data_IF_935093893331
#
_entry.id   IF_935093893331
#
_cell.length_a   1.000
_cell.length_b   1.000
_cell.length_c   1.000
_cell.angle_alpha   90.00
_cell.angle_beta   90.00
_cell.angle_gamma   90.00
#
_symmetry.space_group_name_H-M   'P 1'
#
loop_
_entity.id
_entity.type
_entity.pdbx_description
1 polymer ?
#
# COMPACT_ATOMS: atom_id res chain seq x y z
N UNK A 1 -0.57 -10.95 -2.84
CA UNK A 1 0.67 -11.58 -2.16
C UNK A 1 1.57 -10.65 -1.41
N UNK A 2 1.81 -9.19 -2.20
CA UNK A 2 2.89 -8.60 -1.37
C UNK A 2 2.47 -8.26 0.36
N UNK A 3 1.00 -7.75 -0.03
CA UNK A 3 0.37 -7.35 1.60
C UNK A 3 1.02 -8.39 2.71
N UNK A 4 0.17 -9.99 1.79
CA UNK A 4 0.58 -10.93 2.57
C UNK A 4 1.65 -11.13 3.78
N UNK A 5 3.10 -11.08 2.46
CA UNK A 5 4.10 -11.30 3.27
C UNK A 5 4.53 -10.26 4.15
N UNK A 6 4.12 -9.28 4.41
CA UNK A 6 4.94 -8.06 4.90
C UNK A 6 4.93 -8.58 6.53
N UNK A 7 6.07 -7.89 7.02
CA UNK A 7 6.56 -8.31 8.12
C UNK A 7 6.68 -6.57 8.80
N UNK A 8 7.24 -6.34 10.36
CA UNK A 8 7.11 -5.40 10.69
C UNK A 8 8.15 -4.69 10.42
N UNK A 9 9.51 -5.63 10.04
CA UNK A 9 10.47 -5.22 9.90
C UNK A 9 10.42 -4.41 8.38
N UNK A 10 9.54 -4.63 7.89
CA UNK A 10 9.66 -4.16 6.12
C UNK A 10 8.91 -3.07 6.29
N UNK A 11 8.39 -2.12 7.46
CA UNK A 11 7.66 -1.31 7.49
C UNK A 11 9.17 0.13 8.26
N UNK A 12 9.17 1.07 7.69
CA UNK A 12 9.54 2.44 8.59
C UNK A 12 8.47 3.18 8.78
N UNK A 13 7.96 3.14 10.10
CA UNK A 13 6.72 3.94 10.02
C UNK A 13 7.16 5.48 10.51
N UNK A 14 8.38 5.62 10.75
CA UNK A 14 9.09 7.10 10.92
C UNK A 14 9.24 7.81 9.76
N UNK A 15 9.25 7.29 8.47
CA UNK A 15 9.74 7.88 7.21
C UNK A 15 8.51 7.59 6.44
N UNK A 16 7.81 7.07 6.57
CA UNK A 16 5.98 6.45 6.05
C UNK A 16 6.84 5.56 4.76
N UNK A 17 7.52 4.73 4.68
CA UNK A 17 8.38 3.21 4.15
C UNK A 17 8.26 1.97 4.29
N UNK A 18 7.83 1.73 2.75
CA UNK A 18 7.67 -0.02 3.04
C UNK A 18 8.21 -0.48 2.07
N UNK A 19 9.45 -1.94 2.43
CA UNK A 19 9.75 -2.33 1.16
C UNK A 19 8.73 -3.86 1.08
N UNK A 20 8.72 -3.85 -0.34
CA UNK A 20 7.66 -5.18 -1.06
C UNK A 20 8.96 -5.75 -1.76
N UNK A 21 9.05 -7.14 -1.56
CA UNK A 21 9.86 -8.37 -2.53
C UNK A 21 8.50 -8.29 -3.63
N UNK A 22 8.90 -7.81 -4.85
CA UNK A 22 8.06 -8.02 -6.24
C UNK A 22 8.58 -9.49 -6.92
N UNK A 23 7.77 -9.32 -7.99
CA UNK A 23 7.69 -10.53 -9.30
C UNK A 23 9.56 -10.69 -9.31
N UNK A 24 10.02 -11.80 -9.50
CA UNK A 24 11.33 -11.75 -9.57
C UNK A 24 11.90 -12.00 -8.55
N UNK A 25 12.12 -11.68 -7.49
CA UNK A 25 12.95 -10.75 -6.17
C UNK A 25 13.29 -9.63 -6.12
N UNK A 26 12.36 -8.71 -6.90
CA UNK A 26 12.92 -7.44 -6.87
C UNK A 26 12.86 -6.63 -5.88
N UNK A 27 13.50 -6.09 -4.95
CA UNK A 27 12.70 -5.45 -4.19
C UNK A 27 12.15 -3.97 -4.12
N UNK A 28 11.62 -3.46 -3.90
CA UNK A 28 11.30 -1.58 -4.09
C UNK A 28 10.36 -1.03 -2.42
N UNK A 29 10.85 0.16 -2.67
CA UNK A 29 9.97 0.51 -1.56
C UNK A 29 8.98 2.00 -2.19
N UNK A 30 8.23 1.66 -1.28
CA UNK A 30 6.69 2.37 -1.44
C UNK A 30 6.51 3.20 -0.45
N UNK A 31 5.96 4.42 -0.78
CA UNK A 31 5.54 5.60 0.57
C UNK A 31 4.03 5.29 1.13
N UNK A 32 4.19 4.87 2.44
CA UNK A 32 2.91 5.10 3.02
C UNK A 32 2.09 6.12 3.40
N UNK A 33 0.62 6.21 2.92
CA UNK A 33 0.18 7.91 3.11
C UNK A 33 0.21 7.66 4.65
N UNK A 34 -0.21 8.91 5.18
CA UNK A 34 -0.46 9.59 5.79
C UNK A 34 -1.83 8.61 7.47
N UNK A 35 -2.40 8.39 6.58
CA UNK A 35 -4.08 7.24 7.01
C UNK A 35 -3.47 6.75 7.44
N UNK A 36 -2.70 5.48 6.36
CA UNK A 36 -2.75 4.08 6.20
C UNK A 36 -1.09 4.06 7.46
N UNK A 37 -0.43 5.19 7.40
CA UNK A 37 0.86 5.33 8.45
C UNK A 37 0.42 5.29 10.09
N UNK A 38 -0.80 5.95 10.56
CA UNK A 38 -1.58 5.85 11.44
C UNK A 38 -2.20 5.05 12.00
N UNK A 39 -2.73 3.93 11.10
CA UNK A 39 -3.43 3.20 11.42
C UNK A 39 -2.71 1.95 11.53
N UNK A 40 -1.11 1.78 10.85
CA UNK A 40 -0.30 1.33 11.59
C UNK A 40 0.42 1.14 12.72
N UNK A 41 0.41 2.63 13.10
CA UNK A 41 1.13 2.57 14.26
C UNK A 41 -0.03 1.89 15.30
N UNK A 42 -1.33 2.58 14.93
CA UNK A 42 -2.33 2.00 16.31
C UNK A 42 -1.90 0.60 16.37
N UNK A 43 -2.08 -0.40 15.26
CA UNK A 43 -1.92 -1.80 15.11
C UNK A 43 -1.29 -2.54 15.67
N UNK A 44 0.10 -1.31 15.21
CA UNK A 44 1.40 -2.34 16.13
C UNK A 44 1.24 -1.90 17.41
N UNK A 45 0.89 -1.15 18.37
CA UNK A 45 0.90 -0.99 19.88
C UNK A 45 -0.51 -2.29 19.69
N UNK A 46 -1.46 -2.26 19.47
CA UNK A 46 -2.28 -3.41 19.48
C UNK A 46 -2.07 -4.60 19.59
N UNK A 47 -1.34 -4.95 18.68
CA UNK A 47 -1.41 -6.27 18.10
C UNK A 47 0.20 -6.95 19.08
N UNK A 48 0.84 -5.87 19.34
CA UNK A 48 2.34 -6.09 20.02
C UNK A 48 3.31 -7.09 19.20
N UNK A 49 3.56 -6.00 18.04
CA UNK A 49 4.18 -6.15 16.88
C UNK A 49 5.69 -6.48 17.05
N UNK A 50 6.71 -7.75 16.83
CA UNK A 50 7.92 -7.90 16.53
C UNK A 50 8.42 -7.55 15.55
N UNK A 51 9.44 -7.28 15.26
CA UNK A 51 10.10 -7.01 13.82
C UNK A 51 10.04 -8.16 13.09
N UNK A 52 9.92 -9.23 13.44
CA UNK A 52 9.62 -10.59 12.71
C UNK A 52 8.13 -11.34 12.43
N UNK A 53 7.42 -10.65 12.92
CA UNK A 53 6.19 -10.58 13.29
C UNK A 53 5.13 -10.55 11.58
N UNK A 54 3.98 -10.90 11.39
CA UNK A 54 3.60 -10.58 10.23
C UNK A 54 3.03 -9.61 10.90
N UNK A 55 3.12 -8.26 9.70
CA UNK A 55 1.69 -7.47 9.93
C UNK A 55 0.25 -7.27 10.11
N UNK A 56 -0.05 -8.13 9.23
CA UNK A 56 -1.05 -9.39 9.01
C UNK A 56 -1.23 -10.54 9.49
N UNK A 57 -1.37 -10.99 10.53
CA UNK A 57 -1.42 -12.07 10.83
C UNK A 57 -3.12 -13.55 10.48
N UNK A 58 -2.49 -14.50 9.77
CA UNK A 58 -3.86 -15.00 9.49
C UNK A 58 -3.85 -16.50 10.71
N UNK A 59 -4.13 -17.31 10.66
CA UNK A 59 -5.00 -18.75 12.08
C UNK A 59 -3.35 -19.72 11.59
N UNK A 60 -3.25 -19.39 13.32
CA UNK A 60 -2.13 -19.95 13.52
C UNK A 60 -1.22 -19.06 13.53
N UNK A 61 -0.74 -17.72 13.91
CA UNK A 61 0.37 -17.32 13.61
C UNK A 61 1.09 -17.35 12.32
N UNK A 62 0.43 -17.96 11.13
CA UNK A 62 0.35 -17.65 9.86
C UNK A 62 0.00 -16.34 9.26
N UNK A 63 1.15 -16.09 8.01
CA UNK A 63 0.26 -15.01 7.36
C UNK A 63 -0.71 -14.92 7.11
N UNK A 64 -1.66 -14.00 6.31
CA UNK A 64 -2.81 -13.91 6.08
C UNK A 64 -2.92 -14.50 4.52
N UNK A 65 -3.73 -14.82 4.22
CA UNK A 65 -3.77 -15.29 2.66
C UNK A 65 -4.19 -14.49 1.38
N UNK A 66 -4.30 -14.45 0.71
CA UNK A 66 -5.15 -13.24 -0.63
C UNK A 66 -6.39 -13.76 -0.63
N UNK A 67 -7.47 -14.22 -0.11
CA UNK A 67 -8.97 -14.98 0.00
C UNK A 67 -8.89 -14.45 1.08
N UNK A 68 -8.16 -14.01 2.11
CA UNK A 68 -8.98 -13.96 3.35
C UNK A 68 -8.93 -12.54 3.10
N UNK A 69 -7.89 -11.68 2.54
CA UNK A 69 -7.75 -10.26 2.34
C UNK A 69 -8.99 -10.06 1.20
N UNK A 70 -9.46 -10.39 0.46
CA UNK A 70 -10.66 -10.40 -0.92
C UNK A 70 -11.90 -10.31 0.14
N UNK A 71 -12.17 -11.35 1.32
CA UNK A 71 -13.26 -11.20 2.04
C UNK A 71 -13.28 -10.64 3.05
N UNK A 72 -11.92 -9.69 3.85
CA UNK A 72 -12.06 -8.42 4.33
C UNK A 72 -12.88 -7.38 3.93
N UNK A 73 -11.91 -6.98 2.53
CA UNK A 73 -12.11 -6.45 1.83
C UNK A 73 -13.68 -5.88 1.43
N UNK A 74 -14.21 -7.04 1.35
CA UNK A 74 -15.68 -7.27 0.69
C UNK A 74 -16.21 -6.86 1.69
N UNK A 75 -16.40 -6.96 3.05
CA UNK A 75 -17.08 -7.18 4.09
C UNK A 75 -16.80 -5.52 4.71
N UNK A 76 -15.83 -5.03 4.81
CA UNK A 76 -15.57 -3.88 4.88
C UNK A 76 -16.59 -2.53 4.19
N UNK A 77 -16.48 -2.82 2.47
CA UNK A 77 -17.32 -2.16 1.69
C UNK A 77 -18.89 -2.01 1.98
N UNK A 78 -19.01 -3.58 2.79
CA UNK A 78 -20.53 -3.68 2.84
C UNK A 78 -21.24 -2.81 3.78
N UNK A 79 -19.91 -3.00 4.83
CA UNK A 79 -20.88 -2.17 6.32
C UNK A 79 -20.67 -0.70 5.82
N UNK A 80 -19.54 -0.12 4.58
CA UNK A 80 -19.71 1.30 4.26
C UNK A 80 -20.75 1.59 2.95
N UNK A 81 -21.54 0.76 3.37
CA UNK A 81 -22.84 0.85 2.19
C UNK A 81 -22.11 0.98 0.54
N UNK A 82 -21.29 0.40 -0.04
CA UNK A 82 -20.30 0.13 -1.10
C UNK A 82 -21.10 -0.91 -1.49
N UNK A 83 -22.20 -0.63 -2.88
CA UNK A 83 -22.68 -1.86 -3.72
C UNK A 83 -21.69 -2.35 -5.00
N UNK A 84 -20.96 -1.58 -5.23
CA UNK A 84 -19.74 -2.41 -5.67
C UNK A 84 -18.83 -3.42 -5.15
N UNK A 85 -18.32 -4.49 -6.07
CA UNK A 85 -17.59 -5.35 -5.61
C UNK A 85 -16.18 -4.22 -5.64
N UNK A 86 -15.86 -4.18 -4.63
CA UNK A 86 -14.56 -3.87 -4.23
C UNK A 86 -13.63 -4.87 -3.86
N UNK A 87 -12.20 -5.30 -4.25
CA UNK A 87 -11.21 -5.63 -4.22
C UNK A 87 -10.19 -5.49 -4.31
N UNK A 88 -8.52 -6.06 -4.30
CA UNK A 88 -7.35 -5.31 -3.93
C UNK A 88 -6.86 -4.95 -5.63
N UNK A 89 -7.52 -5.24 -6.80
CA UNK A 89 -7.32 -4.57 -7.71
C UNK A 89 -7.92 -3.68 -7.99
N UNK A 90 -9.13 -3.36 -7.88
CA UNK A 90 -9.91 -2.51 -7.91
C UNK A 90 -9.24 -1.23 -6.77
N UNK A 91 -8.69 -1.62 -5.97
CA UNK A 91 -7.91 -0.52 -5.17
C UNK A 91 -6.24 -0.10 -5.69
N UNK A 92 -5.98 -0.62 -6.06
CA UNK A 92 -4.95 -0.74 -6.76
C UNK A 92 -4.86 0.35 -7.84
N UNK A 93 -6.18 -0.07 -8.45
CA UNK A 93 -6.27 1.12 -10.32
C UNK A 93 -6.88 2.38 -9.61
N UNK A 94 -7.86 2.40 -8.41
CA UNK A 94 -8.05 3.45 -8.31
C UNK A 94 -6.94 4.53 -7.78
N UNK A 95 -5.96 3.94 -6.94
CA UNK A 95 -4.70 4.05 -6.64
C UNK A 95 -4.00 4.66 -7.69
N UNK A 96 -3.49 4.12 -8.65
CA UNK A 96 -2.77 4.97 -9.96
C UNK A 96 -3.71 5.45 -10.48
N UNK A 97 -5.06 5.65 -10.86
CA UNK A 97 -5.58 7.05 -11.43
C UNK A 97 -5.89 8.34 -10.80
N UNK A 98 -5.85 7.95 -9.14
CA UNK A 98 -5.83 9.26 -8.69
C UNK A 98 -4.60 9.66 -8.48
N UNK A 99 -3.46 9.34 -8.24
CA UNK A 99 -2.10 9.48 -8.39
C UNK A 99 -1.37 10.17 -9.47
N UNK A 100 -1.87 9.50 -10.86
CA UNK A 100 -1.94 9.85 -12.21
C UNK A 100 -2.22 11.34 -12.70
N UNK A 101 -3.87 11.32 -12.00
CA UNK A 101 -4.69 12.75 -12.07
C UNK A 101 -3.37 14.15 -11.56
N UNK A 102 -3.27 13.55 -10.16
CA UNK A 102 -2.31 14.58 -9.70
C UNK A 102 -1.45 14.69 -9.92
N UNK A 103 -1.05 13.67 -10.34
CA UNK A 103 0.74 13.90 -10.86
C UNK A 103 1.40 14.24 -12.24
N UNK A 104 0.52 13.83 -13.11
CA UNK A 104 1.15 13.63 -14.42
C UNK A 104 2.11 12.66 -14.48
N UNK A 105 2.35 11.84 -13.78
CA UNK A 105 3.64 10.93 -14.04
C UNK A 105 3.26 9.47 -13.73
N UNK A 106 2.94 9.19 -14.77
CA UNK A 106 2.36 7.85 -15.65
C UNK A 106 3.91 7.00 -15.30
N UNK A 107 4.90 7.18 -15.42
CA UNK A 107 6.07 6.26 -14.53
C UNK A 107 6.38 5.91 -13.54
N UNK A 108 6.06 7.37 -12.89
CA UNK A 108 5.89 7.24 -10.73
C UNK A 108 5.20 6.29 -10.56
N UNK A 109 3.89 6.39 -10.81
CA UNK A 109 2.91 5.68 -10.81
C UNK A 109 2.99 3.46 -11.13
N UNK A 110 3.99 3.83 -12.23
CA UNK A 110 4.46 2.06 -12.28
C UNK A 110 5.33 1.69 -11.58
N UNK A 111 5.82 2.37 -11.47
CA UNK A 111 7.28 2.03 -10.74
C UNK A 111 6.36 1.92 -9.43
N UNK A 112 5.84 2.55 -8.61
CA UNK A 112 5.13 2.57 -7.42
C UNK A 112 4.21 1.30 -7.78
N UNK A 113 3.36 0.49 -8.77
CA UNK A 113 3.13 -0.70 -8.72
C UNK A 113 4.11 -1.62 -8.64
N UNK A 114 5.28 -1.51 -9.49
CA UNK A 114 6.10 -2.89 -9.93
C UNK A 114 5.97 -3.59 -10.92
N UNK A 115 4.80 -2.72 -12.48
CA UNK A 115 5.14 -3.23 -13.64
C UNK A 115 6.34 -3.47 -13.75
N UNK A 116 6.80 -4.42 -14.10
CA UNK A 116 8.11 -4.93 -14.38
C UNK A 116 8.02 -4.69 -16.13
N UNK A 117 6.66 -4.33 -16.54
CA UNK A 117 6.89 -4.83 -18.22
C UNK A 117 6.91 -3.35 -18.83
N UNK A 118 7.37 -2.27 -18.06
CA UNK A 118 7.57 -1.28 -18.54
C UNK A 118 9.08 -1.03 -18.92
N UNK A 119 9.63 -1.34 -20.42
CA UNK A 119 11.14 -1.62 -20.76
C UNK A 119 11.95 -0.78 -20.58
N UNK A 120 10.95 0.93 -19.69
CA UNK A 120 11.89 2.06 -19.59
C UNK A 120 12.29 2.00 -18.54
N UNK A 121 13.56 1.47 -18.29
CA UNK A 121 14.27 1.59 -17.58
C UNK A 121 15.10 2.98 -17.10
N UNK A 122 14.19 3.92 -17.26
CA UNK A 122 14.24 5.32 -16.33
C UNK A 122 13.81 4.99 -14.93
N UNK A 123 15.09 4.41 -14.47
CA UNK A 123 14.88 4.34 -12.62
C UNK A 123 14.74 5.74 -12.37
N UNK A 124 13.55 5.54 -11.76
CA UNK A 124 13.25 7.07 -10.69
C UNK A 124 14.58 6.70 -9.71
N UNK A 125 15.73 6.90 -9.87
CA UNK A 125 16.68 6.70 -9.11
C UNK A 125 16.82 8.21 -8.24
N UNK A 126 15.58 9.08 -8.55
CA UNK A 126 15.82 10.39 -7.51
C UNK A 126 14.41 10.18 -7.34
N UNK A 127 13.60 9.04 -7.38
CA UNK A 127 12.34 9.58 -6.34
C UNK A 127 12.48 9.62 -5.43
N UNK A 128 12.37 10.78 -5.17
CA UNK A 128 11.90 11.13 -3.36
C UNK A 128 11.02 10.87 -3.16
N UNK A 129 11.04 9.51 -2.00
CA UNK A 129 9.86 8.54 -1.67
C UNK A 129 8.94 9.24 -1.21
N UNK A 130 9.68 10.69 0.03
CA UNK A 130 9.08 11.84 0.79
C UNK A 130 8.04 12.70 -0.42
N UNK A 131 8.70 12.87 -1.59
CA UNK A 131 7.38 13.74 -2.44
C UNK A 131 6.29 12.90 -2.63
N UNK A 132 6.81 11.54 -3.32
CA UNK A 132 5.52 10.95 -3.64
C UNK A 132 4.58 10.62 -2.52
N UNK A 133 5.27 10.59 -1.42
CA UNK A 133 4.12 9.85 -0.19
C UNK A 133 3.28 11.59 0.05
N UNK A 134 3.82 12.75 -0.33
CA UNK A 134 3.20 13.73 -0.57
C UNK A 134 2.12 14.19 -1.57
N UNK A 135 2.37 13.25 -3.00
CA UNK A 135 1.39 13.76 -3.77
C UNK A 135 0.71 12.44 -3.71
N UNK A 136 0.82 11.46 -3.36
CA UNK A 136 -0.05 10.46 -2.60
C UNK A 136 -1.46 11.15 -1.28
N UNK A 137 -1.01 11.48 -0.15
CA UNK A 137 -2.09 12.49 0.58
C UNK A 137 -2.40 13.20 0.17
N UNK A 138 -2.32 14.50 -1.06
CA UNK A 138 -3.09 15.26 -1.79
C UNK A 138 -3.89 14.50 -2.58
N UNK A 139 -3.78 13.64 -3.43
CA UNK A 139 -4.38 12.58 -4.23
C UNK A 139 -5.67 12.16 -3.49
N UNK A 140 -5.41 11.87 -2.57
CA UNK A 140 -6.02 10.66 -1.66
C UNK A 140 -7.26 11.35 -1.71
N UNK A 141 -8.77 10.87 -1.81
CA UNK A 141 -10.08 11.30 -1.27
C UNK A 141 -10.45 12.18 -0.57
N UNK A 142 -9.46 11.38 0.76
CA UNK A 142 -9.97 11.47 2.37
C UNK A 142 -9.20 12.78 2.78
N UNK A 143 -7.79 13.26 1.73
CA UNK A 143 -7.11 14.15 2.34
C UNK A 143 -7.81 15.57 1.64
N UNK A 144 -8.32 15.48 0.59
CA UNK A 144 -9.34 16.66 0.07
C UNK A 144 -11.03 16.92 0.97
N UNK A 145 -11.19 16.10 2.18
CA UNK A 145 -12.42 16.24 2.82
C UNK A 145 -12.02 17.45 3.77
N UNK A 146 -12.75 19.23 3.71
CA UNK A 146 -12.08 19.69 5.11
C UNK A 146 -12.78 19.13 5.79
N UNK A 147 -12.35 19.44 7.44
CA UNK A 147 -13.32 19.28 8.46
C UNK A 147 -14.28 19.61 8.55
#
# INVERSE_FOLDING_TARGET
SELCALRWRDLDLADGLVTVLGKGGKQRSVPVGSHARKALADWRQESLGQPDSPVFPGRGGATITPRAVQIRLRQLAQRQGLFKRVHPHLLRHSFASHVLESSGDLRGVQELLGHADIATTQIYTHLDYQHLAKVYDGAHPRAKRKP
#
